data_IF_741396248648
#
_entry.id   IF_741396248648
#
_cell.length_a   1.000
_cell.length_b   1.000
_cell.length_c   1.000
_cell.angle_alpha   90.00
_cell.angle_beta   90.00
_cell.angle_gamma   90.00
#
_symmetry.space_group_name_H-M   'P 1'
#
loop_
_entity.id
_entity.type
_entity.pdbx_description
1 polymer ?
#
# COMPACT_ATOMS: atom_id res chain seq x y z
N UNK A 1 -7.72 16.16 -4.31
CA UNK A 1 -8.02 16.99 -2.82
C UNK A 1 -7.99 18.39 -3.24
N UNK A 2 -8.85 19.36 -2.60
CA UNK A 2 -8.09 20.80 -3.00
C UNK A 2 -6.75 21.20 -2.18
N UNK A 3 -6.55 22.66 -2.33
CA UNK A 3 -5.13 23.53 -1.99
C UNK A 3 -6.07 23.33 -0.81
N UNK A 4 -4.69 23.65 0.68
CA UNK A 4 -5.04 24.21 1.80
C UNK A 4 -4.51 25.91 2.05
N UNK A 5 -5.01 26.56 2.65
CA UNK A 5 -4.50 27.72 3.17
C UNK A 5 -3.38 27.55 4.19
N UNK A 6 -2.55 28.18 4.15
CA UNK A 6 -1.37 28.09 5.01
C UNK A 6 -1.72 28.20 6.63
N UNK A 7 -3.10 28.35 7.64
CA UNK A 7 -3.95 28.35 8.95
C UNK A 7 -3.74 27.00 8.64
N UNK A 8 -4.74 26.46 7.42
CA UNK A 8 -4.74 24.61 7.45
C UNK A 8 -3.85 24.18 7.40
N UNK A 9 -2.78 24.60 6.65
CA UNK A 9 -1.59 23.58 6.77
C UNK A 9 -0.72 23.36 7.65
N UNK A 10 -0.29 24.44 8.71
CA UNK A 10 0.23 24.88 10.34
C UNK A 10 -0.35 24.18 11.29
N UNK A 11 -1.78 23.95 10.90
CA UNK A 11 -2.96 23.45 12.18
C UNK A 11 -2.81 22.35 11.80
N UNK A 12 -2.68 21.52 10.17
CA UNK A 12 -2.31 19.97 10.21
C UNK A 12 -0.99 19.88 10.96
N UNK A 13 0.01 20.02 10.05
CA UNK A 13 1.53 19.88 10.71
C UNK A 13 1.58 20.12 12.52
N UNK A 14 0.47 21.02 13.26
CA UNK A 14 0.39 21.21 14.71
C UNK A 14 -0.16 19.89 15.26
N UNK A 15 -1.18 19.16 14.48
CA UNK A 15 -1.99 18.57 14.84
C UNK A 15 -1.69 16.74 14.59
N UNK A 16 -0.65 16.95 13.84
CA UNK A 16 -0.47 15.69 13.10
C UNK A 16 0.62 14.83 14.29
N UNK A 17 0.84 13.61 14.61
CA UNK A 17 2.06 13.11 15.02
C UNK A 17 3.34 12.75 14.32
N UNK A 18 4.72 12.63 15.17
CA UNK A 18 5.66 12.26 14.56
C UNK A 18 5.94 10.93 13.78
N UNK A 19 6.28 10.95 12.76
CA UNK A 19 7.18 9.65 12.20
C UNK A 19 8.05 9.41 12.54
N UNK A 20 7.89 7.98 12.93
CA UNK A 20 9.34 6.99 13.34
C UNK A 20 10.77 7.38 12.12
N UNK A 21 11.33 7.44 12.80
CA UNK A 21 12.18 7.20 11.98
C UNK A 21 12.95 6.69 10.35
N UNK A 22 12.52 5.69 10.52
CA UNK A 22 11.89 4.52 9.88
C UNK A 22 11.29 5.12 8.99
N UNK A 23 9.78 5.12 9.05
CA UNK A 23 8.70 5.80 8.13
C UNK A 23 8.98 6.93 7.91
N UNK A 24 9.77 7.74 7.84
CA UNK A 24 9.73 8.98 7.52
C UNK A 24 10.89 8.86 6.75
N UNK A 25 12.34 8.35 6.69
CA UNK A 25 12.90 7.86 5.77
C UNK A 25 12.28 6.85 4.59
N UNK A 26 11.09 5.98 4.90
CA UNK A 26 10.61 5.11 3.50
C UNK A 26 9.92 6.18 2.98
N UNK A 27 9.04 7.37 3.76
CA UNK A 27 8.32 7.83 2.92
C UNK A 27 8.83 9.07 2.29
N UNK A 28 9.74 9.78 2.59
CA UNK A 28 10.84 10.84 2.16
C UNK A 28 11.47 10.13 0.60
N UNK A 29 12.01 8.48 0.91
CA UNK A 29 12.65 7.84 -0.11
C UNK A 29 12.02 7.83 -1.69
N UNK A 30 10.12 7.27 -1.37
CA UNK A 30 8.84 7.13 -2.47
C UNK A 30 8.76 8.79 -2.92
N UNK A 31 8.63 9.38 -2.30
CA UNK A 31 7.93 10.94 -2.86
C UNK A 31 9.73 11.15 -3.62
N UNK A 32 10.42 11.30 -3.18
CA UNK A 32 11.82 11.57 -4.15
C UNK A 32 12.05 10.69 -5.04
N UNK A 33 11.08 9.70 -5.24
CA UNK A 33 11.29 8.95 -6.58
C UNK A 33 10.67 9.49 -7.53
N UNK A 34 9.60 10.04 -7.68
CA UNK A 34 8.82 10.33 -9.03
C UNK A 34 8.95 11.80 -8.97
N UNK A 35 9.32 12.55 -8.39
CA UNK A 35 8.61 14.05 -8.78
C UNK A 35 9.77 15.02 -8.16
N UNK A 36 9.71 16.13 -7.47
CA UNK A 36 10.46 16.86 -6.88
C UNK A 36 11.41 16.85 -5.70
N UNK A 37 12.49 17.26 -5.75
CA UNK A 37 13.55 16.68 -4.71
C UNK A 37 12.87 17.63 -2.94
N UNK A 38 12.73 16.34 -2.53
CA UNK A 38 12.56 17.25 -0.87
C UNK A 38 13.80 16.56 -0.20
N UNK A 39 14.26 17.65 1.01
CA UNK A 39 15.27 17.45 1.73
C UNK A 39 14.70 16.73 3.19
N UNK A 40 15.75 16.14 3.58
CA UNK A 40 15.65 16.12 5.29
C UNK A 40 15.35 16.66 5.72
N UNK A 41 14.31 16.89 6.83
CA UNK A 41 14.41 17.98 8.16
C UNK A 41 15.77 18.02 8.87
N UNK A 42 16.57 16.95 9.11
CA UNK A 42 17.57 17.47 9.86
C UNK A 42 18.66 17.55 8.73
N UNK A 43 18.89 17.43 7.70
CA UNK A 43 19.55 17.64 7.00
C UNK A 43 20.24 18.98 7.42
N UNK A 44 21.82 18.93 7.28
CA UNK A 44 22.61 20.12 6.97
C UNK A 44 24.18 19.98 6.09
N UNK A 45 24.86 20.92 5.48
CA UNK A 45 24.05 22.07 4.66
C UNK A 45 22.84 21.90 4.17
N UNK A 46 21.62 22.47 3.89
CA UNK A 46 20.24 22.59 2.86
C UNK A 46 20.57 23.59 1.85
N UNK A 47 20.73 22.69 0.56
CA UNK A 47 20.22 23.46 -0.87
C UNK A 47 19.25 24.69 -0.38
N UNK A 48 19.86 25.47 -0.78
CA UNK A 48 18.71 26.75 -1.02
C UNK A 48 17.79 26.31 -1.67
N UNK A 49 15.93 26.65 -1.44
CA UNK A 49 14.81 26.74 -2.15
C UNK A 49 14.89 24.72 -2.33
N UNK A 50 15.78 24.14 -1.84
CA UNK A 50 14.96 22.61 -1.13
C UNK A 50 13.71 22.64 -0.49
N UNK A 51 12.59 22.30 -1.00
CA UNK A 51 11.77 22.12 0.17
C UNK A 51 11.56 21.24 1.77
N UNK A 52 11.47 21.40 2.67
CA UNK A 52 11.75 20.51 3.65
C UNK A 52 10.86 19.00 3.91
N UNK A 53 10.70 18.44 3.44
CA UNK A 53 9.27 16.91 3.89
C UNK A 53 9.39 16.75 5.29
N UNK A 54 8.44 16.74 5.44
CA UNK A 54 7.49 17.40 7.13
C UNK A 54 7.61 15.88 7.93
N UNK A 55 7.97 16.16 8.84
CA UNK A 55 8.57 14.95 10.12
C UNK A 55 7.41 14.31 10.89
N UNK A 56 5.98 14.99 10.39
CA UNK A 56 5.06 14.53 10.81
C UNK A 56 4.18 13.63 9.89
N UNK A 57 2.86 12.81 10.36
CA UNK A 57 1.84 12.77 9.57
C UNK A 57 1.04 12.24 11.01
N UNK A 58 -0.69 11.96 9.91
CA UNK A 58 -1.53 11.41 10.38
C UNK A 58 -2.02 9.93 10.26
N UNK A 59 -1.58 9.04 11.04
CA UNK A 59 -1.61 7.96 10.82
C UNK A 59 -3.31 7.49 11.07
N UNK A 60 -3.69 6.41 9.95
CA UNK A 60 -5.09 6.05 10.25
C UNK A 60 -5.50 4.30 9.61
N UNK A 61 -5.72 3.81 11.08
CA UNK A 61 -6.90 2.68 10.81
C UNK A 61 -7.43 2.20 9.77
N UNK A 62 -8.47 3.14 8.98
CA UNK A 62 -8.83 3.23 8.14
C UNK A 62 -9.62 4.44 7.63
N UNK A 63 -9.58 4.88 6.24
CA UNK A 63 -10.49 6.00 5.48
C UNK A 63 -10.93 5.57 4.10
N UNK A 64 -12.07 6.25 4.41
CA UNK A 64 -13.00 6.33 2.93
C UNK A 64 -12.07 7.31 2.09
N UNK A 65 -11.91 6.97 0.62
CA UNK A 65 -11.13 7.45 -0.18
C UNK A 65 -11.78 7.14 -1.52
N UNK A 66 -12.78 8.26 -2.46
CA UNK A 66 -13.47 8.15 -3.69
C UNK A 66 -14.63 7.08 -3.13
N UNK A 67 -14.98 7.10 -2.16
CA UNK A 67 -16.01 5.73 -2.11
C UNK A 67 -15.47 4.73 -1.77
N UNK A 68 -14.85 4.72 -1.87
CA UNK A 68 -14.27 2.88 -1.23
C UNK A 68 -13.50 3.37 0.19
N UNK A 69 -13.80 2.26 1.04
CA UNK A 69 -13.09 1.90 2.17
C UNK A 69 -11.81 1.25 2.58
N UNK A 70 -10.67 1.58 2.77
CA UNK A 70 -9.66 1.38 2.88
C UNK A 70 -9.17 1.19 4.48
N UNK A 71 -8.67 -0.07 4.71
CA UNK A 71 -8.00 0.04 6.45
C UNK A 71 -7.25 -0.80 6.20
N UNK A 72 -6.28 -0.63 7.29
CA UNK A 72 -4.77 -1.51 7.78
C UNK A 72 -5.26 -3.20 7.89
N UNK A 73 -4.76 -3.79 8.06
CA UNK A 73 -4.50 -5.43 7.86
C UNK A 73 -5.18 -5.30 9.61
N UNK A 74 -4.80 -5.10 10.73
CA UNK A 74 -5.19 -5.42 11.98
C UNK A 74 -6.34 -4.24 12.14
N UNK A 75 -7.05 -4.09 11.66
CA UNK A 75 -8.23 -3.57 11.75
C UNK A 75 -9.18 -4.16 11.02
N UNK A 76 -9.08 -4.84 9.37
CA UNK A 76 -9.53 -5.65 9.04
C UNK A 76 -9.04 -6.39 7.97
N UNK A 77 -8.57 -7.49 7.94
CA UNK A 77 -8.21 -8.72 7.22
C UNK A 77 -8.63 -8.30 5.43
N UNK A 78 -9.90 -8.90 5.13
CA UNK A 78 -10.41 -8.80 4.13
C UNK A 78 -10.76 -7.07 3.62
N UNK A 79 -11.06 -6.38 4.34
CA UNK A 79 -10.48 -5.17 3.64
C UNK A 79 -9.42 -4.25 3.39
N UNK A 80 -8.40 -4.68 3.80
CA UNK A 80 -6.67 -4.40 3.76
C UNK A 80 -6.54 -5.29 2.11
N UNK A 81 -6.72 -6.12 2.13
CA UNK A 81 -5.99 -6.65 0.93
C UNK A 81 -6.72 -5.98 -0.62
N UNK A 82 -5.94 -5.57 -1.17
CA UNK A 82 -5.86 -5.10 -2.36
C UNK A 82 -5.31 -5.79 -3.66
N UNK A 83 -5.86 -5.34 -4.81
CA UNK A 83 -4.78 -5.72 -6.08
C UNK A 83 -4.54 -4.05 -6.56
N UNK A 84 -3.53 -4.15 -7.11
CA UNK A 84 -2.89 -3.06 -7.43
C UNK A 84 -1.53 -2.46 -8.59
N UNK A 85 -1.59 -1.16 -9.29
CA UNK A 85 -0.62 -1.27 -10.16
C UNK A 85 0.94 -1.34 -9.45
N UNK A 86 1.59 -1.50 -9.67
CA UNK A 86 3.59 -1.27 -9.20
C UNK A 86 3.78 0.46 -10.00
N UNK A 87 3.77 0.85 -9.09
CA UNK A 87 4.73 2.45 -8.81
C UNK A 87 5.49 2.39 -9.96
N UNK A 88 5.69 2.81 -10.88
CA UNK A 88 6.78 2.68 -12.09
C UNK A 88 7.16 1.76 -12.80
N UNK A 89 6.00 0.68 -12.54
CA UNK A 89 5.74 -0.49 -13.75
C UNK A 89 4.16 -0.58 -14.26
N UNK A 90 3.45 0.23 -15.09
CA UNK A 90 2.03 0.14 -14.31
C UNK A 90 1.30 -1.33 -15.29
N UNK A 91 2.04 -2.02 -16.00
CA UNK A 91 1.85 -3.06 -16.76
C UNK A 91 1.89 -4.42 -15.61
N UNK A 92 3.14 -3.85 -14.53
CA UNK A 92 2.91 -5.02 -13.06
C UNK A 92 2.01 -4.80 -12.61
N UNK A 93 1.13 -6.14 -11.45
CA UNK A 93 -0.20 -5.76 -10.94
C UNK A 93 0.39 -6.75 -10.24
N UNK A 94 0.32 -6.46 -8.66
CA UNK A 94 0.62 -6.71 -7.54
C UNK A 94 -0.90 -7.23 -6.36
N UNK A 95 -0.61 -8.31 -5.50
CA UNK A 95 -1.76 -7.99 -4.62
C UNK A 95 -0.53 -8.06 -3.03
N UNK A 96 -1.29 -7.20 -1.91
CA UNK A 96 -0.98 -7.24 -0.84
C UNK A 96 -1.85 -6.70 0.41
N UNK A 97 -1.61 -6.77 1.61
CA UNK A 97 -1.77 -6.14 2.17
C UNK A 97 -1.74 -4.82 2.95
N UNK A 98 -2.49 -3.87 3.06
CA UNK A 98 -2.53 -2.53 3.39
C UNK A 98 -2.13 -2.90 4.92
N UNK A 99 -0.55 -2.52 5.53
CA UNK A 99 -0.42 -2.40 6.37
C UNK A 99 -0.26 -1.42 7.61
N UNK A 100 0.07 0.15 6.62
CA UNK A 100 -0.36 1.41 7.39
C UNK A 100 -1.12 2.14 6.15
N UNK A 101 -1.44 3.49 6.53
CA UNK A 101 -2.00 4.85 6.03
C UNK A 101 -1.68 5.64 6.49
N UNK A 102 -0.66 6.71 5.83
CA UNK A 102 -1.03 7.87 6.05
C UNK A 102 -1.66 9.07 5.52
N UNK A 103 -1.79 10.40 5.86
CA UNK A 103 -1.54 11.31 5.52
C UNK A 103 -0.87 12.33 5.21
N UNK A 104 -0.05 12.53 4.25
CA UNK A 104 1.34 13.57 4.60
C UNK A 104 0.91 14.91 4.41
N UNK A 105 1.43 15.95 4.42
CA UNK A 105 1.07 17.10 3.77
C UNK A 105 2.22 17.60 3.10
N UNK A 106 1.99 17.25 1.84
CA UNK A 106 2.58 17.76 0.32
C UNK A 106 2.06 20.02 0.34
N UNK A 107 3.16 20.41 0.72
CA UNK A 107 2.71 21.67 0.48
C UNK A 107 2.06 22.07 -1.15
N UNK A 108 1.20 22.34 -1.41
CA UNK A 108 -0.38 23.12 -0.88
C UNK A 108 -1.50 21.79 -0.50
N UNK A 109 -0.92 20.71 -0.54
CA UNK A 109 -2.04 19.44 -0.67
C UNK A 109 -1.48 18.24 0.47
N UNK A 110 -2.79 17.68 0.51
CA UNK A 110 -2.52 16.27 1.60
C UNK A 110 -2.85 15.04 0.66
N UNK A 111 -1.50 14.31 0.76
CA UNK A 111 -1.47 12.91 0.39
C UNK A 111 -1.90 12.12 0.96
N UNK A 112 -2.83 11.01 0.66
CA UNK A 112 -2.67 9.64 1.41
C UNK A 112 -1.66 8.72 0.65
N UNK A 113 -0.33 7.92 1.56
CA UNK A 113 0.45 6.85 1.35
C UNK A 113 0.01 5.35 2.01
N UNK A 114 0.10 4.63 1.01
CA UNK A 114 -0.65 3.41 1.64
C UNK A 114 1.02 2.16 1.65
N UNK A 115 1.64 1.47 2.97
CA UNK A 115 2.22 0.96 3.18
C UNK A 115 1.38 -0.54 2.71
N UNK A 116 1.87 -1.53 1.85
CA UNK A 116 1.78 -2.43 1.35
C UNK A 116 2.51 -3.42 1.58
N UNK A 117 2.18 -4.27 2.21
CA UNK A 117 3.10 -5.63 2.25
C UNK A 117 3.11 -6.70 1.05
N UNK A 118 3.97 -6.40 0.23
CA UNK A 118 3.04 -7.08 -0.93
C UNK A 118 3.01 -9.16 -0.86
N UNK A 119 2.44 -9.45 -1.60
CA UNK A 119 2.52 -10.86 -1.34
C UNK A 119 3.45 -11.48 -1.87
N UNK A 120 4.10 -12.57 -1.38
CA UNK A 120 5.48 -13.08 -1.83
C UNK A 120 4.75 -14.34 -2.66
N UNK A 121 5.85 -14.35 -3.95
CA UNK A 121 5.50 -15.90 -4.96
C UNK A 121 6.13 -17.12 -4.00
N UNK A 122 5.03 -18.58 -4.24
CA UNK A 122 5.89 -19.35 -3.79
C UNK A 122 7.02 -20.11 -4.21
N UNK A 123 7.80 -20.32 -3.46
CA UNK A 123 8.95 -20.64 -3.46
C UNK A 123 9.45 -22.00 -4.56
N UNK A 124 7.92 -23.11 -4.68
CA UNK A 124 8.01 -23.73 -5.55
C UNK A 124 7.20 -23.51 -6.82
N UNK A 125 7.63 -22.88 -8.08
CA UNK A 125 6.64 -22.90 -9.07
C UNK A 125 5.77 -23.45 -9.12
N UNK A 126 5.50 -25.00 -9.39
CA UNK A 126 4.47 -25.63 -9.15
C UNK A 126 3.21 -25.70 -8.29
N UNK A 127 3.88 -25.11 -7.15
CA UNK A 127 2.47 -24.85 -6.45
C UNK A 127 1.72 -24.27 -6.64
N UNK A 128 1.85 -22.76 -7.60
CA UNK A 128 0.80 -22.07 -8.35
C UNK A 128 -0.59 -22.66 -8.39
N UNK A 129 -0.06 -24.18 -9.23
CA UNK A 129 -1.00 -24.70 -10.04
C UNK A 129 -1.42 -26.04 -9.66
N UNK A 130 -1.38 -26.23 -8.03
CA UNK A 130 -2.33 -27.17 -7.39
C UNK A 130 -3.60 -27.30 -6.99
N UNK A 131 -3.82 -26.21 -7.08
CA UNK A 131 -5.75 -25.60 -6.74
C UNK A 131 -6.43 -25.52 -8.26
N UNK A 132 -7.64 -25.53 -7.77
CA UNK A 132 -8.41 -25.78 -9.44
C UNK A 132 -8.78 -24.03 -9.92
N UNK A 133 -8.45 -23.18 -9.55
CA UNK A 133 -8.61 -22.09 -10.20
C UNK A 133 -7.39 -21.70 -11.20
N UNK A 134 -6.33 -22.51 -11.67
CA UNK A 134 -5.28 -22.58 -12.44
C UNK A 134 -6.09 -22.80 -14.01
N UNK A 135 -7.20 -23.55 -13.94
CA UNK A 135 -8.19 -24.35 -15.11
C UNK A 135 -9.00 -23.52 -15.27
N UNK A 136 -9.58 -22.19 -14.73
CA UNK A 136 -10.40 -21.20 -14.24
C UNK A 136 -9.48 -19.84 -14.24
N UNK A 137 -9.44 -19.18 -15.20
CA UNK A 137 -8.56 -17.98 -15.21
C UNK A 137 -9.73 -17.02 -15.08
N UNK A 138 -10.87 -16.98 -15.62
CA UNK A 138 -12.43 -16.32 -16.02
C UNK A 138 -12.59 -16.44 -13.99
N UNK A 139 -12.40 -16.98 -12.83
CA UNK A 139 -12.30 -16.92 -11.64
C UNK A 139 -11.84 -15.68 -11.10
N UNK A 140 -10.18 -15.50 -11.97
CA UNK A 140 -10.09 -13.88 -11.48
C UNK A 140 -9.12 -14.49 -9.94
N UNK A 141 -8.97 -15.54 -9.55
CA UNK A 141 -8.19 -16.20 -8.14
C UNK A 141 -7.16 -16.56 -8.24
N UNK A 142 -6.23 -16.69 -7.57
CA UNK A 142 -4.94 -16.75 -7.01
C UNK A 142 -4.91 -17.44 -5.90
N UNK A 143 -3.47 -18.46 -5.74
CA UNK A 143 -3.32 -19.30 -4.54
C UNK A 143 -1.91 -18.60 -4.37
N UNK A 144 -1.89 -17.97 -2.85
CA UNK A 144 -0.54 -17.12 -2.93
C UNK A 144 -0.29 -17.91 -1.24
N UNK A 145 1.27 -18.18 -1.08
CA UNK A 145 1.44 -18.74 0.70
C UNK A 145 1.13 -17.13 1.19
N UNK A 146 1.47 -17.81 2.67
CA UNK A 146 1.33 -17.21 4.10
C UNK A 146 2.25 -16.67 4.04
N UNK A 147 3.22 -15.39 4.07
CA UNK A 147 4.39 -14.90 5.12
C UNK A 147 4.90 -13.76 4.40
N UNK A 148 5.94 -13.13 5.02
CA UNK A 148 5.98 -11.53 4.79
C UNK A 148 6.85 -11.49 3.21
N UNK A 149 6.35 -10.70 2.52
CA UNK A 149 6.86 -9.93 1.14
C UNK A 149 7.42 -8.65 0.98
N UNK A 150 7.97 -7.96 0.25
CA UNK A 150 8.21 -6.94 0.04
C UNK A 150 7.56 -5.71 0.39
N UNK A 151 7.66 -4.99 1.38
CA UNK A 151 7.38 -3.76 1.49
C UNK A 151 6.91 -2.61 0.68
N UNK A 152 5.69 -2.26 -0.10
CA UNK A 152 5.45 -0.64 -0.85
C UNK A 152 5.00 -0.11 -0.76
N UNK A 153 5.32 1.23 -1.10
CA UNK A 153 4.27 2.88 -1.11
C UNK A 153 3.88 2.79 -2.19
N UNK A 154 2.07 2.81 -1.99
CA UNK A 154 1.48 3.20 -2.99
C UNK A 154 0.12 4.41 -2.67
N UNK A 155 0.46 4.93 -3.97
CA UNK A 155 -1.49 5.92 -3.48
C UNK A 155 -2.41 5.16 -3.82
N UNK A 156 -3.71 6.00 -3.23
CA UNK A 156 -5.12 5.07 -3.10
C UNK A 156 -5.42 5.04 -4.54
N UNK A 157 -4.99 5.81 -5.85
CA UNK A 157 -4.84 5.90 -7.18
C UNK A 157 -4.28 4.13 -8.02
N UNK A 158 -3.35 4.03 -7.12
CA UNK A 158 -2.78 2.68 -7.66
C UNK A 158 -3.71 1.56 -7.40
N UNK A 159 -4.58 1.70 -6.74
CA UNK A 159 -5.55 0.26 -6.54
C UNK A 159 -6.35 0.19 -7.67
N UNK A 160 -6.35 -0.96 -7.73
CA UNK A 160 -7.44 -1.29 -8.95
C UNK A 160 -8.68 -2.28 -8.14
N UNK A 161 -8.62 -2.53 -6.88
CA UNK A 161 -9.94 -3.39 -6.23
C UNK A 161 -9.26 -3.80 -4.91
N UNK A 162 -10.35 -3.79 -4.18
CA UNK A 162 -9.81 -5.12 -3.07
C UNK A 162 -10.31 -6.16 -3.46
N UNK A 163 -9.71 -7.12 -2.82
CA UNK A 163 -9.69 -8.65 -2.80
C UNK A 163 -10.55 -9.10 -2.00
N UNK A 164 -11.09 -10.90 -1.83
CA UNK A 164 -11.72 -10.95 -1.21
C UNK A 164 -10.46 -12.15 -0.90
N UNK A 165 -10.05 -12.63 0.16
CA UNK A 165 -9.10 -13.42 0.67
C UNK A 165 -10.00 -14.41 1.84
N UNK A 166 -9.40 -15.69 1.61
CA UNK A 166 -9.45 -16.83 2.16
C UNK A 166 -8.35 -17.49 2.74
N UNK A 167 -8.03 -17.94 4.02
CA UNK A 167 -6.83 -18.52 4.62
C UNK A 167 -7.22 -20.20 3.82
N UNK A 168 -6.39 -20.77 4.20
CA UNK A 168 -6.42 -22.14 4.17
C UNK A 168 -5.29 -22.78 4.63
N UNK A 169 -5.16 -23.78 4.99
CA UNK A 169 -3.91 -24.67 6.03
C UNK A 169 -3.16 -25.49 4.74
N UNK A 170 -2.14 -25.91 5.35
CA UNK A 170 -1.37 -26.51 4.54
C UNK A 170 -2.08 -27.96 4.44
N UNK A 171 -1.80 -29.09 3.28
CA UNK A 171 -1.77 -29.92 2.72
C UNK A 171 -2.65 -30.21 2.03
N UNK A 172 -3.82 -28.70 1.99
CA UNK A 172 -5.36 -28.83 0.63
C UNK A 172 -4.12 -28.50 -0.30
N UNK A 173 -4.52 -28.99 -1.32
CA UNK A 173 -3.99 -28.96 -2.87
C UNK A 173 -2.38 -29.76 -2.52
N UNK A 174 -2.14 -30.65 -1.76
CA UNK A 174 -1.08 -31.23 -1.55
C UNK A 174 0.15 -29.99 -1.73
N UNK A 175 -0.30 -28.81 -1.24
CA UNK A 175 0.76 -27.63 -0.87
C UNK A 175 1.59 -27.39 0.51
N UNK A 176 2.82 -27.24 0.80
CA UNK A 176 3.55 -27.63 1.83
C UNK A 176 3.41 -26.79 3.12
N UNK A 177 2.51 -25.32 2.80
CA UNK A 177 2.40 -24.15 3.23
C UNK A 177 1.06 -24.17 3.83
N UNK A 178 0.81 -23.13 4.46
CA UNK A 178 -0.58 -22.00 4.63
C UNK A 178 -0.63 -21.42 3.23
N UNK A 179 -1.53 -20.74 2.85
CA UNK A 179 -1.80 -20.40 1.66
C UNK A 179 -3.31 -19.27 1.51
N UNK A 180 -2.69 -18.42 1.29
CA UNK A 180 -4.29 -17.44 0.60
C UNK A 180 -4.89 -17.72 -0.54
N UNK A 181 -5.83 -17.73 -0.68
CA UNK A 181 -6.65 -18.04 -1.45
C UNK A 181 -7.73 -16.45 -2.22
N UNK A 182 -6.89 -15.87 -3.08
CA UNK A 182 -7.03 -14.57 -3.45
C UNK A 182 -7.83 -14.05 -4.84
N UNK A 183 -9.66 -14.08 -4.55
CA UNK A 183 -10.01 -13.03 -5.52
C UNK A 183 -9.61 -11.88 -6.04
N UNK A 184 -9.68 -11.54 -6.80
CA UNK A 184 -9.43 -10.08 -7.47
C UNK A 184 -10.54 -9.43 -8.43
N UNK A 185 -11.23 -10.63 -8.54
CA UNK A 185 -12.51 -10.43 -9.52
C UNK A 185 -13.59 -9.00 -9.26
N UNK A 186 -13.25 -8.74 -7.95
CA UNK A 186 -14.46 -7.62 -7.52
C UNK A 186 -14.46 -6.22 -8.12
N UNK A 187 -13.31 -6.31 -9.28
CA UNK A 187 -13.26 -5.08 -10.26
C UNK A 187 -13.94 -5.20 -10.97
N UNK A 188 -15.17 -4.60 -11.17
CA UNK A 188 -16.24 -4.11 -12.59
C UNK A 188 -16.14 -3.77 -13.96
N UNK A 189 -14.29 -3.23 -13.86
CA UNK A 189 -14.36 -2.67 -14.72
C UNK A 189 -15.15 -1.17 -14.88
N UNK A 190 -15.82 -1.09 -14.36
CA UNK A 190 -16.36 0.76 -13.88
C UNK A 190 -15.50 1.60 -13.54
#
# INVERSE_FOLDING_TARGET
>A
SGELSDLEQAKFLKDSPDLSRDDYLLLLKHINRDGDLWADHLARPRIAGTPVFPHCAREHKALRYKGRQLSVRTAHESRSCIFFKEPGRPQQRSTGFITRIWTVLLPPRLHIILLVERHRPFRRASDRTKGPFHTHPHFQTKIIPIGDGDPILLQPEDIIAQCVVWRRPKGLYKISEDFYVINHGTHRNR
#
